data_IF_378819545836
#
_entry.id   IF_378819545836
#
_cell.length_a   1.000
_cell.length_b   1.000
_cell.length_c   1.000
_cell.angle_alpha   90.00
_cell.angle_beta   90.00
_cell.angle_gamma   90.00
#
_symmetry.space_group_name_H-M   'P 1'
#
loop_
_entity.id
_entity.type
_entity.pdbx_description
1 polymer ?
#
# COMPACT_ATOMS: atom_id res chain seq x y z
N UNK A 1 -28.17 22.82 -53.35
CA UNK A 1 -26.21 22.87 -52.67
C UNK A 1 -26.61 23.14 -51.54
N UNK A 2 -27.11 22.41 -50.42
CA UNK A 2 -26.06 21.70 -49.97
C UNK A 2 -24.91 21.79 -49.30
N UNK A 3 -24.56 21.94 -48.23
CA UNK A 3 -24.89 21.18 -47.08
C UNK A 3 -24.30 22.22 -45.91
N UNK A 4 -24.91 22.88 -45.08
CA UNK A 4 -24.00 23.46 -43.75
C UNK A 4 -24.74 22.55 -43.10
N UNK A 5 -24.21 21.26 -42.63
CA UNK A 5 -23.76 20.37 -41.70
C UNK A 5 -22.98 21.09 -40.20
N UNK A 6 -24.28 21.50 -39.30
CA UNK A 6 -23.72 22.20 -38.27
C UNK A 6 -23.73 21.08 -37.22
N UNK A 7 -22.58 20.47 -37.19
CA UNK A 7 -22.12 18.82 -36.47
C UNK A 7 -22.66 19.95 -34.97
N UNK A 8 -23.31 19.89 -34.27
CA UNK A 8 -23.05 20.08 -32.65
C UNK A 8 -22.26 18.64 -31.98
N UNK A 9 -21.80 19.13 -31.11
CA UNK A 9 -20.67 18.23 -30.78
C UNK A 9 -21.76 17.51 -29.75
N UNK A 10 -22.10 16.08 -29.75
CA UNK A 10 -22.41 15.50 -28.18
C UNK A 10 -21.92 15.77 -27.20
N UNK A 11 -22.85 15.70 -26.79
CA UNK A 11 -22.64 15.81 -24.99
C UNK A 11 -21.31 14.67 -24.90
N UNK A 12 -20.13 15.16 -24.52
CA UNK A 12 -18.76 14.40 -24.05
C UNK A 12 -19.30 13.68 -22.45
N UNK A 13 -20.27 12.67 -22.17
CA UNK A 13 -20.57 12.26 -21.63
C UNK A 13 -19.40 11.98 -20.36
N UNK A 14 -19.60 12.67 -19.62
CA UNK A 14 -18.72 12.43 -18.45
C UNK A 14 -18.07 11.01 -17.97
N UNK A 15 -17.02 10.20 -18.79
CA UNK A 15 -17.01 9.13 -18.61
C UNK A 15 -16.24 9.35 -17.30
N UNK A 16 -17.17 8.97 -16.33
CA UNK A 16 -16.70 8.80 -14.85
C UNK A 16 -16.45 6.96 -14.30
N UNK A 17 -15.05 6.95 -14.64
CA UNK A 17 -14.55 5.58 -14.14
C UNK A 17 -14.33 5.22 -13.08
N UNK A 18 -14.22 4.32 -12.46
CA UNK A 18 -14.35 4.07 -11.15
C UNK A 18 -12.93 3.43 -10.76
N UNK A 19 -12.60 3.73 -9.89
CA UNK A 19 -10.77 4.03 -9.31
C UNK A 19 -10.80 3.34 -7.92
N UNK A 20 -10.14 3.08 -7.80
CA UNK A 20 -9.63 1.85 -6.67
C UNK A 20 -9.22 3.30 -5.92
N UNK A 21 -9.48 3.54 -4.38
CA UNK A 21 -9.02 4.46 -3.14
C UNK A 21 -8.67 3.77 -1.95
N UNK A 22 -7.82 4.34 -1.38
CA UNK A 22 -7.81 4.04 0.35
C UNK A 22 -8.49 5.20 1.17
N UNK A 23 -9.68 4.25 2.03
CA UNK A 23 -10.15 5.11 2.90
C UNK A 23 -9.73 4.35 4.23
N UNK A 24 -10.22 5.15 5.10
CA UNK A 24 -10.60 5.41 7.03
C UNK A 24 -11.45 4.65 7.45
N UNK A 25 -11.79 3.95 8.19
CA UNK A 25 -13.12 4.11 9.12
C UNK A 25 -13.22 4.91 9.85
N UNK A 26 -14.21 5.30 11.11
CA UNK A 26 -14.17 5.48 11.80
C UNK A 26 -13.49 5.14 13.18
N UNK A 27 -13.12 3.95 13.31
CA UNK A 27 -12.83 2.76 14.12
C UNK A 27 -10.96 3.08 13.57
N UNK A 28 -10.41 3.51 12.86
CA UNK A 28 -9.02 3.77 12.14
C UNK A 28 -8.65 2.46 11.25
N UNK A 29 -9.72 1.61 10.88
CA UNK A 29 -9.35 0.17 10.17
C UNK A 29 -9.33 1.25 8.42
N UNK A 30 -8.20 0.91 8.20
CA UNK A 30 -7.79 0.74 6.40
C UNK A 30 -8.73 -0.08 5.54
N UNK A 31 -9.68 0.22 4.24
CA UNK A 31 -10.14 -0.54 3.98
C UNK A 31 -10.17 0.19 2.30
N UNK A 32 -10.71 -0.52 1.29
CA UNK A 32 -10.38 -0.30 0.19
C UNK A 32 -11.74 0.71 -0.27
N UNK A 33 -11.93 1.69 -0.76
CA UNK A 33 -12.86 1.73 -1.61
C UNK A 33 -13.10 2.46 -3.35
N UNK A 34 -14.69 2.50 -3.74
CA UNK A 34 -14.36 2.43 -5.13
C UNK A 34 -14.78 4.00 -5.28
N UNK A 35 -13.95 5.06 -5.48
CA UNK A 35 -14.42 6.06 -5.72
C UNK A 35 -14.28 6.44 -7.41
N UNK A 36 -15.12 7.43 -7.51
CA UNK A 36 -15.48 7.66 -8.46
C UNK A 36 -14.36 8.69 -9.44
N UNK A 37 -13.95 8.40 -10.43
CA UNK A 37 -12.77 9.18 -11.34
C UNK A 37 -12.65 9.05 -12.59
N UNK A 38 -11.99 9.77 -13.24
CA UNK A 38 -11.52 9.92 -14.39
C UNK A 38 -10.78 8.62 -14.84
N UNK A 39 -11.25 7.17 -15.00
CA UNK A 39 -10.37 6.30 -15.78
C UNK A 39 -11.55 5.09 -16.88
N UNK A 40 -10.99 5.17 -17.97
CA UNK A 40 -11.91 4.48 -18.83
C UNK A 40 -11.29 2.85 -18.73
N UNK A 41 -10.05 2.96 -18.21
CA UNK A 41 -9.21 1.94 -18.53
C UNK A 41 -9.63 0.42 -17.99
N UNK A 42 -9.54 -0.81 -18.71
CA UNK A 42 -9.91 -1.87 -18.36
C UNK A 42 -9.07 -2.23 -16.70
N UNK A 43 -9.56 -2.83 -15.63
CA UNK A 43 -9.03 -3.14 -14.92
C UNK A 43 -7.60 -3.78 -14.76
N UNK A 44 -6.41 -2.91 -14.66
CA UNK A 44 -5.05 -3.15 -14.23
C UNK A 44 -4.53 -4.45 -13.76
N UNK A 45 -3.52 -5.42 -13.89
CA UNK A 45 -3.40 -6.42 -12.81
C UNK A 45 -3.21 -6.27 -12.00
N UNK A 46 -2.54 -4.38 -11.64
CA UNK A 46 -1.71 -4.32 -10.22
C UNK A 46 -3.75 -3.56 -9.46
N UNK A 47 -4.36 -3.13 -10.36
CA UNK A 47 -6.14 -3.04 -9.90
C UNK A 47 -6.47 -4.18 -9.15
N UNK A 48 -6.53 -5.98 -10.21
CA UNK A 48 -6.92 -6.88 -9.73
C UNK A 48 -5.92 -7.20 -8.13
N UNK A 49 -4.59 -7.16 -7.89
CA UNK A 49 -3.83 -7.81 -6.98
C UNK A 49 -4.14 -7.02 -5.72
N UNK A 50 -3.95 -5.46 -6.15
CA UNK A 50 -4.74 -4.75 -5.00
C UNK A 50 -6.29 -4.73 -4.20
N UNK A 51 -7.04 -5.29 -4.85
CA UNK A 51 -8.53 -5.17 -4.52
C UNK A 51 -8.17 -6.92 -3.88
N UNK A 52 -7.68 -7.82 -4.69
CA UNK A 52 -7.83 -9.18 -3.67
C UNK A 52 -7.09 -8.93 -2.32
N UNK A 53 -5.92 -8.78 -2.43
CA UNK A 53 -5.66 -8.27 -1.15
C UNK A 53 -6.21 -7.47 -0.09
N UNK A 54 -6.82 -6.53 -0.70
CA UNK A 54 -7.81 -5.42 0.55
C UNK A 54 -9.04 -6.74 1.22
N UNK A 55 -9.96 -7.33 0.08
CA UNK A 55 -10.40 -8.46 0.55
C UNK A 55 -10.24 -9.66 1.68
N UNK A 56 -8.83 -9.49 1.84
CA UNK A 56 -7.79 -10.30 2.88
C UNK A 56 -8.21 -9.96 4.33
N UNK A 57 -8.09 -8.32 4.18
CA UNK A 57 -8.14 -7.50 5.06
C UNK A 57 -7.08 -6.41 4.67
N UNK A 58 -7.45 -5.03 6.11
CA UNK A 58 -6.54 -3.97 5.43
C UNK A 58 -5.08 -3.89 5.48
N UNK A 59 -4.81 -4.89 6.35
CA UNK A 59 -3.06 -5.12 6.63
C UNK A 59 -2.58 -5.97 5.34
N UNK A 60 -3.27 -6.80 4.94
CA UNK A 60 -2.65 -7.29 3.32
C UNK A 60 -3.14 -6.47 2.18
N UNK A 61 -3.78 -5.72 2.22
CA UNK A 61 -4.25 -4.80 1.42
C UNK A 61 -2.70 -4.26 1.36
N UNK A 62 -2.35 -3.10 2.27
CA UNK A 62 -1.27 -2.37 2.69
C UNK A 62 0.05 -2.85 2.53
N UNK A 63 0.39 -4.02 2.52
CA UNK A 63 1.48 -5.02 2.43
C UNK A 63 1.49 -5.41 1.05
N UNK A 64 0.39 -5.69 0.26
CA UNK A 64 0.77 -5.19 -1.48
C UNK A 64 1.23 -4.14 -1.92
N UNK A 65 0.39 -2.88 -1.61
CA UNK A 65 1.14 -2.01 -2.00
C UNK A 65 2.55 -1.52 -1.40
N UNK A 66 3.06 -1.63 -0.30
CA UNK A 66 4.02 -1.31 0.44
C UNK A 66 5.33 -2.48 -0.35
N UNK A 67 5.12 -3.77 -0.40
CA UNK A 67 5.79 -4.48 -0.66
C UNK A 67 6.03 -5.09 -2.34
N UNK A 68 4.72 -4.85 -2.74
CA UNK A 68 4.70 -5.20 -4.58
C UNK A 68 4.08 -4.01 -5.68
N UNK A 69 3.89 -3.10 -4.91
CA UNK A 69 2.73 -2.03 -6.09
C UNK A 69 4.32 -0.85 -5.94
N UNK A 70 5.45 -0.77 -6.01
CA UNK A 70 6.67 -0.11 -5.95
C UNK A 70 6.82 1.16 -6.64
N UNK A 71 6.83 0.84 -7.90
CA UNK A 71 6.25 1.38 -9.04
C UNK A 71 5.22 2.00 -9.93
N UNK A 72 4.44 1.91 -9.26
CA UNK A 72 2.67 2.07 -10.23
C UNK A 72 2.55 3.58 -10.06
N UNK A 73 1.86 3.75 -10.64
CA UNK A 73 0.69 4.57 -10.26
C UNK A 73 -0.22 4.71 -9.57
N UNK A 74 -0.84 5.36 -8.43
CA UNK A 74 -1.75 4.83 -7.62
C UNK A 74 -2.38 6.33 -7.12
N UNK A 75 -3.89 6.79 -6.70
CA UNK A 75 -3.95 7.99 -6.12
C UNK A 75 -3.42 8.03 -5.31
N UNK A 76 -3.52 9.43 -4.16
CA UNK A 76 -2.75 10.40 -3.63
C UNK A 76 -3.11 9.34 -2.04
N UNK A 77 -3.95 8.62 -1.81
CA UNK A 77 -4.53 7.75 -0.41
C UNK A 77 -3.83 6.32 -0.72
N UNK A 78 -4.06 5.48 -1.95
CA UNK A 78 -3.17 4.71 -2.17
C UNK A 78 -1.75 4.49 -2.50
N UNK A 79 -1.24 5.96 -2.63
CA UNK A 79 0.32 6.07 -2.84
C UNK A 79 0.90 6.73 -1.09
N UNK A 80 -0.21 7.07 -0.21
CA UNK A 80 0.37 7.48 1.07
C UNK A 80 0.24 6.11 1.93
N UNK A 81 -0.94 5.20 2.00
CA UNK A 81 -0.62 3.81 2.52
C UNK A 81 0.30 2.67 1.72
N UNK A 82 1.12 3.34 0.09
CA UNK A 82 2.13 2.24 -0.26
C UNK A 82 3.56 2.67 0.65
N UNK A 83 3.19 4.40 0.77
CA UNK A 83 4.82 4.83 1.87
C UNK A 83 4.69 4.19 3.41
N UNK A 84 3.58 4.01 4.13
CA UNK A 84 3.61 3.51 5.40
C UNK A 84 3.79 2.04 4.98
N UNK A 85 3.47 1.21 4.38
CA UNK A 85 3.54 -0.50 4.17
C UNK A 85 5.47 -0.35 3.88
N UNK A 86 5.56 0.45 2.85
CA UNK A 86 6.69 0.09 2.46
C UNK A 86 8.10 0.52 3.61
N UNK A 87 8.23 2.00 4.37
CA UNK A 87 8.70 2.04 5.66
C UNK A 87 8.44 0.71 6.47
N UNK A 88 7.15 -0.15 6.37
CA UNK A 88 7.51 -1.41 7.25
C UNK A 88 8.41 -2.03 6.64
N UNK A 89 8.24 -2.45 5.29
CA UNK A 89 8.83 -3.64 4.77
C UNK A 89 10.69 -3.10 4.68
N UNK A 90 11.10 -1.70 4.46
CA UNK A 90 12.37 -1.63 4.72
C UNK A 90 12.69 -1.65 6.61
N UNK A 91 12.16 -1.36 7.11
CA UNK A 91 12.67 -1.89 8.80
C UNK A 91 12.68 -3.43 8.76
N UNK A 92 11.37 -4.19 8.05
CA UNK A 92 11.58 -5.69 8.33
C UNK A 92 13.13 -6.53 7.45
N UNK A 93 13.23 -5.93 6.31
CA UNK A 93 14.94 -6.17 5.81
C UNK A 93 15.70 -5.86 6.31
N UNK A 94 15.94 -4.69 7.22
CA UNK A 94 17.15 -4.40 7.91
C UNK A 94 17.20 -5.60 9.74
N UNK A 95 15.83 -5.81 10.08
CA UNK A 95 16.03 -6.75 11.08
C UNK A 95 16.55 -8.49 10.59
N UNK A 96 15.63 -8.73 9.27
CA UNK A 96 15.28 -10.42 8.95
C UNK A 96 17.00 -10.27 8.43
N UNK A 97 17.49 -9.84 7.82
CA UNK A 97 19.14 -9.49 7.87
C UNK A 97 20.07 -10.46 8.85
N UNK A 98 19.96 -9.56 10.09
CA UNK A 98 20.56 -9.61 11.43
C UNK A 98 19.78 -11.00 12.32
N UNK A 99 18.52 -11.42 12.45
CA UNK A 99 18.18 -12.27 13.50
C UNK A 99 18.09 -13.95 12.87
N UNK A 100 18.85 -14.67 13.73
CA UNK A 100 18.86 -15.93 13.31
C UNK A 100 17.44 -16.37 13.60
N UNK A 101 17.13 -15.70 14.17
CA UNK A 101 15.04 -16.42 14.46
C UNK A 101 14.36 -15.83 14.09
N UNK A 102 13.70 -15.62 12.86
CA UNK A 102 12.64 -14.50 12.50
C UNK A 102 11.67 -15.05 13.59
N UNK A 103 11.18 -15.80 14.07
CA UNK A 103 9.66 -15.67 14.43
C UNK A 103 9.85 -15.42 16.14
N UNK A 104 10.96 -15.07 16.56
CA UNK A 104 11.40 -13.72 17.90
C UNK A 104 11.37 -12.32 17.60
N UNK A 105 11.71 -12.09 16.24
CA UNK A 105 12.25 -10.68 15.97
C UNK A 105 10.31 -9.76 16.43
N UNK A 106 10.65 -9.21 17.04
CA UNK A 106 10.09 -7.60 17.22
C UNK A 106 10.46 -6.32 16.43
N UNK A 107 9.57 -5.99 15.57
CA UNK A 107 9.33 -4.96 14.92
C UNK A 107 8.80 -3.60 15.29
N UNK A 108 9.73 -2.53 16.33
CA UNK A 108 9.05 -1.39 17.15
C UNK A 108 8.73 -0.58 16.01
N UNK A 109 7.59 -0.14 16.31
CA UNK A 109 6.77 1.13 15.50
C UNK A 109 7.71 2.34 15.80
N UNK A 110 8.38 2.96 14.18
CA UNK A 110 8.80 4.35 14.23
C UNK A 110 7.72 5.01 14.74
N UNK A 111 7.80 5.55 15.70
CA UNK A 111 6.31 6.15 16.28
C UNK A 111 6.93 7.71 15.66
N UNK A 112 7.61 8.57 15.89
CA UNK A 112 8.35 9.61 15.60
C UNK A 112 8.06 9.98 13.85
N UNK A 113 8.22 8.95 12.95
CA UNK A 113 8.03 8.82 11.53
C UNK A 113 6.53 8.55 10.94
N UNK A 114 5.91 8.24 12.21
CA UNK A 114 4.51 7.61 11.80
C UNK A 114 3.44 8.74 12.14
N UNK A 115 3.98 9.32 13.69
CA UNK A 115 3.51 10.92 13.26
C UNK A 115 3.37 11.83 11.89
N UNK A 116 5.00 12.04 12.20
CA UNK A 116 5.18 12.64 10.50
C UNK A 116 4.07 12.28 9.48
N UNK A 117 4.32 11.13 8.93
CA UNK A 117 3.28 10.16 7.79
C UNK A 117 1.96 10.86 8.11
N UNK A 118 1.51 10.47 9.19
CA UNK A 118 0.04 10.78 9.82
C UNK A 118 -0.24 12.35 9.22
N UNK A 119 0.70 13.11 9.89
CA UNK A 119 0.33 14.67 9.49
C UNK A 119 0.44 14.71 8.05
N UNK A 120 1.15 14.14 7.36
CA UNK A 120 1.15 14.64 5.95
C UNK A 120 0.36 13.56 4.67
N UNK A 121 -0.87 12.91 5.32
CA UNK A 121 -1.61 12.42 4.89
C UNK A 121 -2.45 13.19 3.98
N UNK A 122 -2.94 12.86 2.62
CA UNK A 122 -3.10 13.51 1.70
C UNK A 122 -5.35 13.29 1.65
N UNK A 123 -5.88 14.35 1.43
CA UNK A 123 -7.42 14.31 1.47
C UNK A 123 -7.71 12.75 0.99
N UNK A 124 -8.85 12.57 2.18
CA UNK A 124 -9.36 10.88 1.88
C UNK A 124 -10.63 10.86 2.74
N UNK A 125 -11.43 9.54 2.40
CA UNK A 125 -12.25 9.31 3.16
C UNK A 125 -11.92 8.47 4.74
N UNK A 126 -12.07 9.54 5.65
CA UNK A 126 -11.78 9.00 7.00
C UNK A 126 -10.43 9.68 7.47
N UNK A 127 -9.80 10.62 6.77
CA UNK A 127 -8.54 11.16 6.72
C UNK A 127 -8.51 12.00 8.47
N UNK A 128 -9.74 11.95 8.76
CA UNK A 128 -10.02 12.88 10.49
C UNK A 128 -9.34 11.81 11.42
N UNK A 129 -9.57 10.82 11.62
CA UNK A 129 -9.63 10.06 12.38
C UNK A 129 -8.09 8.78 12.19
N UNK A 130 -7.03 9.52 11.37
CA UNK A 130 -5.50 9.25 11.15
C UNK A 130 -5.03 9.88 12.46
N UNK A 131 -4.32 9.31 12.91
CA UNK A 131 -3.32 9.63 13.94
C UNK A 131 -2.15 8.98 14.29
N UNK A 132 -0.92 9.14 14.82
CA UNK A 132 -0.40 8.09 14.99
C UNK A 132 -0.28 6.79 15.84
N UNK A 133 -1.17 6.81 16.78
CA UNK A 133 -1.84 5.82 17.37
C UNK A 133 -3.07 4.88 16.05
N UNK A 134 -3.35 5.39 15.18
CA UNK A 134 -4.11 4.61 14.50
C UNK A 134 -2.92 3.70 13.38
N UNK A 135 -1.82 4.80 12.96
CA UNK A 135 -0.89 4.03 12.40
C UNK A 135 0.36 2.92 13.33
N UNK A 136 0.45 3.26 14.34
CA UNK A 136 0.81 1.96 15.09
C UNK A 136 -0.07 1.00 15.32
N UNK A 137 -1.13 1.21 15.39
CA UNK A 137 -1.75 -0.09 15.52
C UNK A 137 -1.81 -0.81 14.14
N UNK A 138 -2.29 -0.01 12.84
CA UNK A 138 -1.61 -0.71 11.37
C UNK A 138 -0.18 -1.29 11.34
N UNK A 139 0.67 -0.61 11.98
CA UNK A 139 1.78 -1.60 12.37
C UNK A 139 1.67 -2.58 12.89
N UNK A 140 1.06 -3.19 14.21
CA UNK A 140 1.18 -4.19 14.63
C UNK A 140 0.40 -5.31 13.72
N UNK A 141 -0.63 -4.36 13.28
CA UNK A 141 -1.64 -5.58 12.02
C UNK A 141 -0.90 -5.93 11.21
N UNK A 142 0.03 -5.28 10.26
CA UNK A 142 0.93 -5.33 9.55
C UNK A 142 2.51 -6.87 9.32
N UNK A 143 2.71 -6.33 11.42
CA UNK A 143 3.51 -7.43 11.73
C UNK A 143 2.51 -8.96 12.10
N UNK A 144 1.89 -8.82 12.44
CA UNK A 144 0.95 -9.83 12.43
C UNK A 144 0.90 -10.86 11.28
N UNK A 145 0.02 -9.92 10.06
CA UNK A 145 0.12 -10.45 8.74
C UNK A 145 1.58 -10.89 8.26
N UNK A 146 2.69 -10.55 8.28
CA UNK A 146 3.37 -11.12 7.73
C UNK A 146 4.51 -12.48 8.24
N UNK A 147 3.95 -12.13 9.79
CA UNK A 147 3.75 -13.90 10.05
C UNK A 147 3.41 -14.83 9.92
N UNK A 148 2.11 -14.49 9.74
CA UNK A 148 1.07 -15.58 9.17
C UNK A 148 1.61 -15.99 7.70
N UNK A 149 1.85 -14.74 7.10
CA UNK A 149 2.26 -15.31 5.33
C UNK A 149 3.21 -16.11 5.20
N UNK A 150 4.61 -15.82 6.33
CA UNK A 150 6.05 -16.49 6.55
C UNK A 150 5.98 -17.70 7.00
N UNK A 151 4.83 -18.01 8.12
CA UNK A 151 4.80 -19.62 8.88
C UNK A 151 4.40 -20.46 7.89
N UNK A 152 3.00 -19.19 6.79
CA UNK A 152 2.33 -20.62 6.18
C UNK A 152 3.27 -20.87 4.62
N UNK A 153 4.27 -20.23 4.58
CA UNK A 153 5.27 -20.26 3.33
C UNK A 153 6.10 -21.35 3.57
N UNK A 154 5.95 -21.78 4.67
CA UNK A 154 7.49 -22.71 5.20
C UNK A 154 8.58 -22.19 6.20
N UNK A 155 8.38 -20.83 6.70
CA UNK A 155 8.98 -20.15 7.66
C UNK A 155 10.17 -19.12 7.27
N UNK A 156 10.65 -19.49 5.77
CA UNK A 156 11.59 -18.50 5.23
C UNK A 156 11.48 -16.79 5.17
N UNK A 157 12.12 -16.12 5.91
CA UNK A 157 11.36 -14.60 6.01
C UNK A 157 12.44 -14.03 4.30
N UNK A 158 13.57 -15.08 3.89
CA UNK A 158 13.99 -14.81 2.36
C UNK A 158 13.59 -14.79 1.41
N UNK A 159 12.69 -15.99 1.62
CA UNK A 159 11.82 -16.80 0.09
C UNK A 159 10.99 -15.78 -0.26
N UNK A 160 9.68 -15.70 1.19
CA UNK A 160 9.03 -14.58 1.36
C UNK A 160 9.16 -13.23 0.89
N UNK A 161 10.54 -12.40 1.11
CA UNK A 161 11.03 -11.24 0.64
C UNK A 161 11.10 -11.22 -0.64
N UNK A 162 11.57 -12.51 -1.58
CA UNK A 162 11.79 -12.52 -2.92
C UNK A 162 10.91 -12.66 -3.52
N UNK A 163 9.19 -13.49 -3.24
CA UNK A 163 8.13 -13.46 -3.38
C UNK A 163 7.53 -12.48 -3.68
N UNK A 164 8.01 -11.07 -3.10
CA UNK A 164 7.24 -10.06 -2.74
C UNK A 164 7.56 -8.78 -3.86
N UNK A 165 8.94 -8.54 -4.27
CA UNK A 165 9.78 -7.87 -5.38
C UNK A 165 10.79 -7.91 -5.45
N UNK A 166 11.74 -8.42 -6.28
CA UNK A 166 13.42 -8.22 -6.38
C UNK A 166 14.07 -7.51 -5.73
N UNK A 167 13.65 -5.87 -5.55
CA UNK A 167 14.15 -4.84 -4.88
C UNK A 167 14.41 -5.08 -3.33
N UNK A 168 13.41 -6.12 -2.17
CA UNK A 168 14.14 -6.50 -1.09
C UNK A 168 15.18 -7.65 -0.79
N UNK A 169 15.68 -8.02 -2.04
CA UNK A 169 17.10 -9.00 -1.79
C UNK A 169 18.29 -7.84 -1.86
N UNK A 170 17.79 -6.55 -2.33
CA UNK A 170 19.04 -5.81 -2.08
C UNK A 170 19.24 -4.64 -1.23
N UNK A 171 18.71 -4.42 -0.50
CA UNK A 171 18.51 -3.77 0.78
C UNK A 171 19.16 -4.26 1.79
N UNK A 172 19.80 -5.68 1.89
CA UNK A 172 20.77 -6.23 2.91
C UNK A 172 22.00 -6.67 2.39
N UNK A 173 22.51 -6.42 1.06
CA UNK A 173 23.82 -6.71 0.47
C UNK A 173 24.55 -5.34 0.11
N UNK A 174 23.73 -3.48 0.67
CA UNK A 174 24.48 -2.48 0.42
C UNK A 174 24.97 -2.24 2.26
N UNK A 175 25.37 -2.37 2.95
CA UNK A 175 25.88 -2.00 4.34
C UNK A 175 26.29 -0.66 3.49
N UNK A 176 25.81 0.67 3.40
CA UNK A 176 25.98 2.17 3.64
C UNK A 176 27.26 2.13 4.85
N UNK A 177 28.47 2.41 4.04
CA UNK A 177 29.23 3.03 4.63
C UNK A 177 29.18 4.57 5.04
N UNK A 178 28.53 5.18 6.14
CA UNK A 178 28.32 6.21 6.81
C UNK A 178 29.96 6.60 6.78
N UNK A 179 29.89 7.72 6.12
CA UNK A 179 31.30 8.68 5.75
C UNK A 179 30.85 9.90 6.22
#
# INVERSE_FOLDING_TARGET
>A
MADLDGAIPAPQADLVGLALDLALSPAGRVYLEIARGVTDAPASPAATRIRKAFERGGAHGLLQLGAVELGGVLTPALAFGREFAHLFMVRLTAHATLADDWASVELPAPRAELEHLAAAAPPMTGAEYLDGAVLDAWWADLHRAVREEIAAGGGEVDTWLRGKHPGWNLVGRVCFHLA
#
